data_IF_506530489237
#
_entry.id   IF_506530489237
#
_cell.length_a   1.000
_cell.length_b   1.000
_cell.length_c   1.000
_cell.angle_alpha   90.00
_cell.angle_beta   90.00
_cell.angle_gamma   90.00
#
_symmetry.space_group_name_H-M   'P 1'
#
loop_
_entity.id
_entity.type
_entity.pdbx_description
1 polymer ?
#
# COMPACT_ATOMS: atom_id res chain seq x y z
N UNK A 1 9.23 0.36 4.54
CA UNK A 1 10.12 -0.09 6.26
C UNK A 1 10.80 -0.99 6.14
N UNK A 2 11.66 -1.44 6.62
CA UNK A 2 12.51 -2.50 6.17
C UNK A 2 12.05 -3.89 7.39
N UNK A 3 12.80 -4.82 6.89
CA UNK A 3 12.51 -6.60 7.60
C UNK A 3 12.45 -6.92 9.00
N UNK A 4 13.21 -5.95 9.67
CA UNK A 4 13.25 -5.35 10.96
C UNK A 4 11.36 -4.91 11.92
N UNK A 5 11.34 -5.67 13.08
CA UNK A 5 10.35 -4.88 13.88
C UNK A 5 10.35 -3.49 14.22
N UNK A 6 9.06 -2.90 13.60
CA UNK A 6 9.28 -1.53 13.73
C UNK A 6 7.87 -1.04 15.11
N UNK A 7 7.07 -2.28 15.01
CA UNK A 7 6.43 -2.75 16.20
C UNK A 7 5.16 -1.71 15.67
N UNK A 8 4.92 -0.83 16.66
CA UNK A 8 3.45 0.29 16.16
C UNK A 8 3.65 1.46 15.42
N UNK A 9 3.03 1.39 14.21
CA UNK A 9 3.58 2.87 13.17
C UNK A 9 1.96 3.25 12.71
N UNK A 10 1.82 4.56 13.10
CA UNK A 10 0.73 5.50 12.03
C UNK A 10 1.29 6.22 10.79
N UNK A 11 0.58 6.00 9.82
CA UNK A 11 0.91 7.14 8.72
C UNK A 11 -0.63 7.60 8.52
N UNK A 12 -0.44 8.49 9.01
CA UNK A 12 -1.71 9.64 8.40
C UNK A 12 -1.54 10.96 7.56
N UNK A 13 -1.80 11.33 6.61
CA UNK A 13 -1.19 12.60 6.40
C UNK A 13 -2.68 13.23 5.15
N UNK A 14 -2.28 14.42 5.12
CA UNK A 14 -3.57 15.08 4.31
C UNK A 14 -3.33 14.97 2.81
N UNK A 15 -2.37 15.07 2.57
CA UNK A 15 -1.55 14.77 0.97
C UNK A 15 -0.35 14.09 0.85
N UNK A 16 0.05 13.62 0.06
CA UNK A 16 1.26 12.63 -0.32
C UNK A 16 1.38 13.09 -2.05
N UNK A 17 2.20 14.02 -2.18
CA UNK A 17 1.77 14.31 -3.87
C UNK A 17 3.54 14.13 -3.99
N UNK A 18 3.41 13.43 -4.92
CA UNK A 18 4.24 13.04 -5.78
C UNK A 18 4.92 13.72 -7.31
N UNK A 19 5.24 15.16 -6.84
CA UNK A 19 5.91 15.96 -8.10
C UNK A 19 6.84 16.19 -9.01
N UNK A 20 6.69 15.50 -9.94
CA UNK A 20 8.01 15.80 -10.81
C UNK A 20 7.32 15.78 -12.69
N UNK A 21 6.54 16.90 -13.09
CA UNK A 21 6.44 16.99 -14.23
C UNK A 21 6.14 18.05 -14.62
N UNK A 22 7.38 19.19 -15.12
CA UNK A 22 7.53 20.27 -15.75
C UNK A 22 8.00 20.31 -16.61
N UNK A 23 7.42 19.65 -18.08
CA UNK A 23 8.20 19.99 -19.60
C UNK A 23 7.57 18.62 -20.52
N UNK A 24 6.82 17.74 -20.12
CA UNK A 24 6.06 17.06 -20.53
C UNK A 24 4.90 16.47 -20.47
N UNK A 25 4.41 16.44 -21.83
CA UNK A 25 2.86 16.21 -20.91
C UNK A 25 2.48 14.22 -21.51
N UNK A 26 3.52 13.75 -20.24
CA UNK A 26 3.69 12.33 -19.98
C UNK A 26 3.49 12.27 -18.37
N UNK A 27 2.08 11.92 -18.11
CA UNK A 27 2.12 11.49 -16.43
C UNK A 27 2.58 10.31 -16.23
N UNK A 28 3.70 11.35 -14.97
CA UNK A 28 5.08 9.50 -14.63
C UNK A 28 3.77 9.17 -13.50
N UNK A 29 3.99 8.06 -13.23
CA UNK A 29 2.99 7.37 -12.64
C UNK A 29 4.63 6.49 -11.26
N UNK A 30 4.64 6.99 -10.30
CA UNK A 30 5.55 6.87 -9.34
C UNK A 30 5.34 5.17 -8.74
N UNK A 31 5.92 4.04 -8.92
CA UNK A 31 5.87 2.66 -8.60
C UNK A 31 6.29 2.18 -7.35
N UNK A 32 7.06 2.75 -7.06
CA UNK A 32 7.88 2.66 -5.44
C UNK A 32 6.92 3.45 -4.34
N UNK A 33 5.63 3.47 -4.34
CA UNK A 33 4.87 3.93 -3.53
C UNK A 33 5.39 4.40 -1.82
N UNK A 34 4.64 2.84 -1.05
CA UNK A 34 5.04 2.69 0.10
C UNK A 34 4.92 0.77 -0.03
N UNK A 35 5.94 0.79 0.46
CA UNK A 35 6.37 -0.34 1.48
C UNK A 35 6.69 -1.04 3.09
N UNK A 36 5.55 -2.07 3.64
CA UNK A 36 5.61 -2.28 4.47
C UNK A 36 5.69 -4.15 4.72
N UNK A 37 7.16 -4.49 5.12
CA UNK A 37 7.36 -5.64 4.85
C UNK A 37 7.78 -6.17 6.65
N UNK A 38 7.43 -5.49 8.16
CA UNK A 38 8.36 -5.61 8.95
C UNK A 38 7.98 -7.17 9.46
N UNK A 39 8.81 -7.61 10.31
CA UNK A 39 8.97 -9.38 11.16
C UNK A 39 7.62 -9.02 12.10
N UNK A 40 7.21 -7.61 12.69
CA UNK A 40 6.10 -7.92 13.61
C UNK A 40 5.52 -6.62 13.95
N UNK A 41 4.88 -5.98 12.68
CA UNK A 41 4.72 -4.66 12.74
C UNK A 41 2.81 -4.63 12.84
N UNK A 42 2.34 -3.57 13.34
CA UNK A 42 1.00 -3.00 13.56
C UNK A 42 1.01 -1.79 12.91
N UNK A 43 0.20 -1.48 11.80
CA UNK A 43 0.12 -0.26 11.13
C UNK A 43 -1.06 0.09 11.03
N UNK A 44 -1.11 1.18 11.35
CA UNK A 44 -2.52 2.15 10.87
C UNK A 44 -2.40 2.77 9.53
N UNK A 45 -3.38 2.73 8.88
CA UNK A 45 -2.85 3.81 7.36
C UNK A 45 -4.22 4.38 7.31
N UNK A 46 -4.35 5.27 7.98
CA UNK A 46 -5.39 5.94 7.71
C UNK A 46 -5.76 7.45 7.15
N UNK A 47 -7.04 7.80 6.61
CA UNK A 47 -6.63 9.22 6.01
C UNK A 47 -5.97 9.52 4.67
N UNK A 48 -4.93 9.00 4.59
CA UNK A 48 -4.59 8.79 3.11
C UNK A 48 -4.65 9.07 1.84
N UNK A 49 -4.15 10.07 1.14
CA UNK A 49 -4.56 10.45 -0.17
C UNK A 49 -3.58 10.01 -1.18
N UNK A 50 -3.52 8.50 -2.34
CA UNK A 50 -2.98 8.24 -2.89
C UNK A 50 -2.94 8.35 -3.91
N UNK A 51 -2.07 9.16 -4.93
CA UNK A 51 -2.49 9.37 -6.22
C UNK A 51 -1.38 9.64 -7.62
N UNK A 52 -1.36 8.95 -8.84
CA UNK A 52 -0.91 9.25 -10.23
C UNK A 52 0.39 8.76 -9.60
N UNK A 53 -0.12 7.18 -9.08
CA UNK A 53 1.28 5.73 -8.92
C UNK A 53 0.63 4.75 -9.54
N UNK A 54 1.40 3.77 -10.04
CA UNK A 54 1.80 2.75 -10.40
C UNK A 54 1.85 1.03 -10.21
N UNK A 55 2.04 1.70 -8.68
CA UNK A 55 2.02 0.40 -7.90
C UNK A 55 2.47 0.49 -6.43
N UNK A 56 2.30 -0.83 -5.62
CA UNK A 56 2.83 -0.77 -4.12
C UNK A 56 2.68 0.28 -3.72
N UNK A 57 1.04 0.98 -3.52
CA UNK A 57 0.76 1.95 -2.83
C UNK A 57 -0.57 1.63 -1.47
N UNK A 58 -0.26 0.74 -0.80
CA UNK A 58 1.03 0.01 -0.75
C UNK A 58 1.23 -0.72 -0.80
N UNK A 59 2.34 -1.74 -0.81
CA UNK A 59 2.51 -2.73 -0.75
C UNK A 59 2.71 -3.66 0.47
N UNK A 60 2.16 -4.13 1.13
CA UNK A 60 1.98 -5.11 2.81
C UNK A 60 2.73 -6.58 2.26
N UNK A 61 3.68 -7.23 3.23
CA UNK A 61 4.46 -8.14 3.09
C UNK A 61 4.96 -8.71 2.30
N UNK A 62 5.21 -9.85 2.03
CA UNK A 62 5.50 -10.60 0.74
C UNK A 62 7.36 -10.41 0.31
N UNK A 63 7.99 -9.74 1.60
CA UNK A 63 9.96 -9.96 1.62
C UNK A 63 10.03 -11.20 2.37
N UNK A 64 10.07 -12.24 1.73
CA UNK A 64 10.44 -13.27 2.54
C UNK A 64 11.99 -13.53 2.02
N UNK A 65 13.03 -12.79 2.93
CA UNK A 65 14.69 -12.48 2.67
C UNK A 65 14.74 -13.55 4.00
N UNK A 66 15.92 -12.70 4.92
CA UNK A 66 16.67 -12.73 6.22
C UNK A 66 15.76 -12.93 7.27
N UNK A 67 14.52 -12.55 7.43
CA UNK A 67 13.48 -12.56 8.04
C UNK A 67 11.85 -12.64 7.40
N UNK A 68 11.18 -13.23 8.42
CA UNK A 68 10.07 -13.57 7.32
C UNK A 68 8.86 -12.31 7.88
N UNK A 69 8.11 -11.81 6.99
CA UNK A 69 7.69 -11.07 7.45
C UNK A 69 6.11 -10.81 8.22
N UNK A 70 5.35 -10.27 8.99
CA UNK A 70 4.06 -10.58 9.79
C UNK A 70 3.66 -9.20 10.06
N UNK A 71 2.60 -8.53 9.22
CA UNK A 71 2.31 -7.13 9.66
C UNK A 71 0.80 -7.18 9.32
N UNK A 72 0.38 -7.08 10.65
CA UNK A 72 -1.17 -6.59 10.80
C UNK A 72 -1.11 -5.05 10.17
N UNK A 73 -2.39 -4.91 9.13
CA UNK A 73 -2.65 -4.11 8.52
C UNK A 73 -3.98 -3.31 8.55
N UNK A 74 -4.25 -2.14 8.77
CA UNK A 74 -5.38 -1.50 9.06
C UNK A 74 -5.41 -0.11 8.34
N UNK A 75 -6.00 -0.21 7.15
CA UNK A 75 -6.47 0.67 6.09
C UNK A 75 -7.77 1.01 5.93
N UNK A 76 -8.28 2.12 7.08
CA UNK A 76 -9.09 2.87 7.20
C UNK A 76 -9.36 4.43 6.13
N UNK A 77 -10.65 4.32 5.83
CA UNK A 77 -11.03 6.11 5.32
C UNK A 77 -9.44 6.41 4.17
N UNK A 78 -8.96 5.81 3.66
CA UNK A 78 -8.12 6.26 2.67
C UNK A 78 -8.82 6.50 1.26
N UNK A 79 -8.00 7.47 0.17
CA UNK A 79 -8.51 7.38 -0.97
C UNK A 79 -7.64 7.26 -2.02
N UNK A 80 -7.76 6.63 -3.03
CA UNK A 80 -6.51 6.26 -4.30
C UNK A 80 -7.26 6.90 -5.74
N UNK A 81 -6.91 7.96 -6.01
CA UNK A 81 -7.01 8.32 -7.20
C UNK A 81 -5.81 8.10 -8.36
N UNK A 82 -6.44 7.89 -9.51
CA UNK A 82 -5.53 7.91 -10.40
C UNK A 82 -4.63 7.35 -11.02
N UNK A 83 -4.51 5.59 -10.71
CA UNK A 83 -3.79 4.75 -10.65
C UNK A 83 -3.29 3.60 -11.57
N UNK A 84 -2.69 3.93 -12.44
CA UNK A 84 -1.98 3.15 -13.91
C UNK A 84 -2.02 1.86 -14.03
N UNK A 85 -1.29 1.05 -12.55
CA UNK A 85 -1.49 0.15 -12.39
C UNK A 85 -1.93 -0.47 -10.89
N UNK A 86 -1.20 -1.43 -10.19
CA UNK A 86 -2.16 -1.58 -8.77
C UNK A 86 -1.92 -0.60 -7.64
N UNK A 87 -3.24 -0.32 -7.39
CA UNK A 87 -3.11 0.48 -5.58
C UNK A 87 -2.77 -0.41 -4.29
N UNK A 88 -3.01 -1.26 -4.47
CA UNK A 88 -2.78 -2.00 -2.91
C UNK A 88 -2.39 -3.10 -3.64
N UNK A 89 -1.48 -3.87 -2.61
CA UNK A 89 -0.66 -4.58 -3.54
C UNK A 89 -0.48 -6.00 -2.00
N UNK A 90 -0.89 -7.45 -1.91
CA UNK A 90 -0.95 -8.09 -0.37
C UNK A 90 -0.06 -9.13 -0.85
N UNK A 91 1.09 -9.16 0.03
CA UNK A 91 1.97 -10.38 -0.11
C UNK A 91 2.12 -11.54 1.20
N UNK A 92 3.26 -12.42 1.17
CA UNK A 92 3.16 -13.52 1.96
C UNK A 92 3.06 -12.56 3.58
N UNK A 93 2.47 -12.86 4.54
CA UNK A 93 2.66 -12.21 6.28
C UNK A 93 1.98 -11.09 6.00
N UNK A 94 1.08 -10.76 5.58
CA UNK A 94 0.30 -9.67 5.72
C UNK A 94 -1.13 -9.83 6.11
N UNK A 95 -1.74 -9.78 7.14
CA UNK A 95 -3.45 -9.84 8.11
C UNK A 95 -3.93 -8.03 7.26
N UNK A 96 -4.48 -8.46 6.71
CA UNK A 96 -4.93 -6.76 6.49
C UNK A 96 -6.82 -6.58 6.59
N UNK A 97 -7.19 -5.24 7.48
CA UNK A 97 -8.11 -5.08 7.31
C UNK A 97 -8.78 -3.63 6.98
N UNK A 98 -9.46 -3.77 5.95
CA UNK A 98 -9.72 -2.24 5.31
C UNK A 98 -10.96 -1.83 4.81
N UNK A 99 -11.39 -0.86 5.62
CA UNK A 99 -12.78 -0.39 5.85
C UNK A 99 -12.76 0.96 5.43
N UNK A 100 -13.89 1.66 4.37
CA UNK A 100 -14.40 2.81 4.44
C UNK A 100 -13.34 3.67 3.54
N UNK A 101 -12.53 2.77 2.72
CA UNK A 101 -11.89 3.09 1.28
C UNK A 101 -12.53 3.64 0.14
N UNK A 102 -11.81 4.82 -0.67
CA UNK A 102 -12.60 4.66 -1.86
C UNK A 102 -11.26 4.88 -2.88
N UNK A 103 -11.66 4.08 -4.04
CA UNK A 103 -11.07 3.94 -5.25
C UNK A 103 -11.52 4.31 -5.92
N UNK A 104 -10.69 5.32 -6.50
CA UNK A 104 -11.57 6.29 -7.99
C UNK A 104 -10.25 6.02 -9.03
N UNK A 105 -10.86 5.54 -10.03
CA UNK A 105 -9.98 6.01 -11.43
C UNK A 105 -8.66 5.36 -11.23
N UNK A 106 -8.73 3.32 -10.10
CA UNK A 106 -7.60 2.55 -10.34
C UNK A 106 -7.98 1.74 -11.10
N UNK A 107 -6.83 1.15 -11.95
CA UNK A 107 -6.34 0.10 -12.79
C UNK A 107 -6.80 -1.00 -12.35
N UNK A 108 -6.01 -1.35 -11.51
CA UNK A 108 -6.55 -2.63 -10.48
C UNK A 108 -6.21 -2.12 -8.83
N UNK A 109 -7.54 -1.88 -8.08
CA UNK A 109 -7.68 -1.67 -7.18
C UNK A 109 -6.75 -2.07 -5.92
N UNK A 110 -6.55 -3.77 -6.25
CA UNK A 110 -6.13 -4.88 -5.34
C UNK A 110 -5.58 -5.88 -6.08
N UNK A 111 -4.03 -6.24 -5.87
CA UNK A 111 -3.37 -7.37 -6.27
C UNK A 111 -2.88 -8.43 -4.81
N UNK A 112 -2.96 -9.79 -5.54
CA UNK A 112 -2.11 -10.57 -4.41
C UNK A 112 -0.71 -10.84 -5.20
N UNK A 113 0.40 -11.06 -4.03
CA UNK A 113 0.88 -12.02 -5.27
C UNK A 113 1.20 -13.75 -4.98
N UNK A 114 2.09 -13.95 -5.77
CA UNK A 114 1.45 -15.56 -5.92
C UNK A 114 1.76 -16.17 -5.12
N UNK A 115 0.95 -17.21 -4.44
CA UNK A 115 1.21 -18.09 -3.88
C UNK A 115 -0.22 -17.63 -2.33
N UNK A 116 -0.45 -16.29 -2.29
CA UNK A 116 -0.88 -15.79 -1.33
C UNK A 116 -2.59 -15.97 -1.43
N UNK A 117 -3.17 -16.62 -0.84
CA UNK A 117 -4.09 -16.79 -0.57
C UNK A 117 -5.26 -15.98 0.65
N UNK A 118 -5.02 -15.48 0.98
CA UNK A 118 -5.58 -14.49 1.91
C UNK A 118 -6.55 -12.91 1.33
N UNK A 119 -7.73 -13.31 1.72
CA UNK A 119 -9.27 -12.64 1.27
C UNK A 119 -8.73 -11.22 2.43
N UNK A 120 -8.14 -10.10 2.40
CA UNK A 120 -8.66 -9.14 3.19
C UNK A 120 -10.34 -8.81 4.00
N UNK A 121 -10.56 -8.85 5.16
CA UNK A 121 -11.70 -8.48 5.13
C UNK A 121 -12.39 -6.97 4.67
N UNK A 122 -12.81 -7.31 3.58
CA UNK A 122 -13.50 -5.58 3.32
C UNK A 122 -14.87 -5.33 3.95
N UNK A 123 -15.25 -4.62 4.32
CA UNK A 123 -16.38 -3.88 5.37
C UNK A 123 -16.75 -2.70 4.53
#
# INVERSE_FOLDING_TARGET
MGPGASNRVTVSTRSSTALLSGLLNVTIHHYWTLYFTGSQDKVTFKGNYIHNTSGRGPKVGGLSGSVEPNVFFHAANNYWSDIAGNAFQIGKGAKVLAEGNLFENAVQPLIFDFGVTSSPLWS
#
